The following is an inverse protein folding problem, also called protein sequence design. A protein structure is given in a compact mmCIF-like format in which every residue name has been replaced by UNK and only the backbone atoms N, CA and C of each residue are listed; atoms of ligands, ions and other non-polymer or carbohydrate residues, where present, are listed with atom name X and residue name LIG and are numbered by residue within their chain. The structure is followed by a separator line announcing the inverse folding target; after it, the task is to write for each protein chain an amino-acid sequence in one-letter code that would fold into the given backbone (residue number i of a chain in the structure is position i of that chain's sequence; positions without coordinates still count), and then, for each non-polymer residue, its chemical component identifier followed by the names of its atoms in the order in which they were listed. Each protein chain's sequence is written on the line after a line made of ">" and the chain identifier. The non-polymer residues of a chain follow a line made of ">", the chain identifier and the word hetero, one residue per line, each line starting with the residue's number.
data_IF_203255241102
#
_entry.id   IF_203255241102
#
_cell.length_a   1.000
_cell.length_b   1.000
_cell.length_c   1.000
_cell.angle_alpha   90.00
_cell.angle_beta   90.00
_cell.angle_gamma   90.00
#
_symmetry.space_group_name_H-M   'P 1'
#
loop_
_entity.id
_entity.type
_entity.pdbx_description
1 polymer ?
#
# COMPACT_ATOMS: atom_id res chain seq x y z
N UNK A 1 -10.45 8.62 26.10
CA UNK A 1 -9.56 9.93 25.79
C UNK A 1 -10.88 10.36 25.19
N UNK A 2 -10.68 12.23 25.75
CA UNK A 2 -12.18 13.22 25.62
C UNK A 2 -11.01 14.49 24.66
N UNK A 3 -11.78 14.82 23.41
CA UNK A 3 -11.12 16.08 22.85
C UNK A 3 -10.17 17.59 24.25
N UNK A 4 -9.11 16.83 24.37
CA UNK A 4 -8.68 18.13 24.71
C UNK A 4 -8.30 19.89 24.17
N UNK A 5 -7.07 20.18 24.44
CA UNK A 5 -6.90 21.34 23.37
C UNK A 5 -6.86 21.24 22.39
N UNK A 6 -6.72 22.48 21.32
CA UNK A 6 -6.65 21.71 19.72
C UNK A 6 -5.77 23.37 19.35
N UNK A 7 -5.04 23.63 18.65
CA UNK A 7 -4.00 24.83 17.80
C UNK A 7 -4.33 24.62 16.02
N UNK A 8 -4.77 25.17 15.41
CA UNK A 8 -5.30 24.68 14.17
C UNK A 8 -3.73 24.61 13.92
N UNK A 9 -3.84 23.68 12.77
CA UNK A 9 -2.16 23.45 11.82
C UNK A 9 -0.76 23.08 13.11
N UNK A 10 -1.33 23.07 14.22
CA UNK A 10 -0.22 22.83 15.39
C UNK A 10 0.30 21.99 15.83
N UNK A 11 -1.33 21.66 16.57
CA UNK A 11 -1.60 20.61 17.41
C UNK A 11 -3.10 19.84 17.76
N UNK A 12 -3.13 19.09 18.25
CA UNK A 12 -4.77 18.35 18.73
C UNK A 12 -4.17 17.41 20.35
N UNK A 13 -4.74 17.58 21.06
CA UNK A 13 -4.67 16.79 22.20
C UNK A 13 -5.59 16.13 22.73
N UNK A 14 -5.40 14.84 23.13
CA UNK A 14 -6.88 14.34 23.59
C UNK A 14 -6.47 13.79 25.28
N UNK A 15 -7.05 13.69 26.16
CA UNK A 15 -6.87 13.86 27.79
C UNK A 15 -7.87 12.71 28.31
N UNK A 16 -7.42 12.27 28.97
CA UNK A 16 -7.93 10.91 29.57
C UNK A 16 -9.24 11.25 29.95
N UNK A 17 -9.99 10.24 29.76
CA UNK A 17 -11.63 10.53 30.20
C UNK A 17 -12.25 9.56 31.02
N UNK A 18 -12.03 10.43 31.97
CA UNK A 18 -11.94 9.15 33.90
C UNK A 18 -13.61 8.51 33.69
N UNK A 19 -14.42 8.88 32.94
CA UNK A 19 -15.60 7.96 32.61
C UNK A 19 -15.67 6.97 32.31
N UNK A 20 -14.23 6.93 31.46
CA UNK A 20 -14.20 5.47 30.34
C UNK A 20 -15.03 4.82 31.06
N UNK A 21 -16.04 3.70 29.90
CA UNK A 21 -16.64 2.55 30.27
C UNK A 21 -15.72 1.15 30.88
N UNK A 22 -14.32 1.20 30.26
CA UNK A 22 -13.51 0.18 30.67
C UNK A 22 -12.98 0.52 31.98
N UNK A 23 -12.86 -0.01 33.22
CA UNK A 23 -11.71 0.60 34.68
C UNK A 23 -11.08 0.75 34.62
N UNK A 24 -10.15 1.54 34.87
CA UNK A 24 -8.83 1.88 34.83
C UNK A 24 -8.38 2.71 33.28
N UNK A 25 -8.74 2.64 32.62
CA UNK A 25 -8.47 2.91 31.25
C UNK A 25 -8.84 4.49 30.96
N UNK A 26 -8.22 5.36 30.12
CA UNK A 26 -6.95 5.21 29.80
C UNK A 26 -6.05 5.13 30.73
N UNK A 27 -4.60 4.83 30.40
CA UNK A 27 -3.78 4.58 31.21
C UNK A 27 -2.88 5.87 31.18
N UNK A 28 -2.82 6.41 30.18
CA UNK A 28 -2.10 8.19 29.87
C UNK A 28 -2.82 9.12 30.34
N UNK A 29 -2.89 10.38 30.70
CA UNK A 29 -3.38 11.54 31.26
C UNK A 29 -3.70 12.13 30.01
N UNK A 30 -2.86 11.63 29.74
CA UNK A 30 -3.05 12.75 27.94
C UNK A 30 -2.12 12.27 26.71
N UNK A 31 -2.18 12.57 25.15
CA UNK A 31 -1.95 12.30 24.49
C UNK A 31 -1.59 13.76 23.10
N UNK A 32 -0.58 14.20 22.87
CA UNK A 32 -0.53 15.32 21.83
C UNK A 32 0.00 15.12 20.83
N UNK A 33 -0.97 14.86 19.46
CA UNK A 33 -0.54 14.96 18.31
C UNK A 33 -0.28 15.95 17.65
N UNK A 34 1.14 16.34 17.44
CA UNK A 34 2.02 17.62 16.93
C UNK A 34 2.12 17.45 15.18
N UNK A 35 1.17 18.45 14.72
CA UNK A 35 1.47 18.65 12.94
C UNK A 35 2.55 19.18 12.84
N UNK A 36 3.87 18.51 12.48
CA UNK A 36 4.75 18.90 12.10
C UNK A 36 5.51 18.55 10.75
N UNK A 37 5.32 19.72 9.70
CA UNK A 37 5.20 19.66 8.13
C UNK A 37 6.41 19.10 7.56
N UNK A 38 8.00 19.38 8.31
CA UNK A 38 9.18 19.40 7.89
C UNK A 38 9.42 18.13 8.51
N UNK A 39 9.63 17.11 7.25
CA UNK A 39 10.39 15.88 7.59
C UNK A 39 11.72 16.10 8.55
N UNK A 40 12.13 16.91 8.53
CA UNK A 40 13.68 16.87 9.47
C UNK A 40 13.47 17.79 10.22
N UNK A 41 12.76 18.71 11.01
CA UNK A 41 11.82 18.65 12.03
C UNK A 41 11.55 17.73 12.67
N UNK A 42 10.82 16.57 12.13
CA UNK A 42 9.99 15.69 12.98
C UNK A 42 11.77 13.78 13.14
N UNK A 43 12.53 13.99 12.13
CA UNK A 43 13.95 13.57 12.33
C UNK A 43 14.74 14.06 13.65
N UNK A 44 15.05 15.25 13.83
CA UNK A 44 15.00 16.14 14.94
C UNK A 44 14.99 15.93 15.88
N UNK A 45 13.31 16.40 16.04
CA UNK A 45 12.47 16.13 17.28
C UNK A 45 12.44 14.92 17.67
N UNK A 46 12.67 13.52 16.63
CA UNK A 46 12.68 12.18 17.24
C UNK A 46 13.97 11.91 18.05
N UNK A 47 14.88 12.20 17.56
CA UNK A 47 16.53 12.36 17.95
C UNK A 47 16.36 12.57 19.38
N UNK A 48 16.11 13.93 19.45
CA UNK A 48 15.93 14.94 20.84
C UNK A 48 14.99 14.69 21.80
N UNK A 49 14.22 13.59 21.84
CA UNK A 49 13.50 13.17 22.81
C UNK A 49 11.93 13.94 22.45
N UNK A 50 12.08 14.92 21.76
CA UNK A 50 10.38 16.19 21.50
C UNK A 50 9.84 15.35 21.28
N UNK A 51 9.43 14.10 20.52
CA UNK A 51 8.37 13.45 20.53
C UNK A 51 8.78 11.49 20.53
N UNK A 52 7.54 11.19 21.50
CA UNK A 52 7.94 9.80 22.01
C UNK A 52 7.35 8.93 20.94
N UNK A 53 6.36 8.89 19.79
CA UNK A 53 6.06 8.03 18.59
C UNK A 53 6.02 8.77 17.47
N UNK A 54 6.67 8.17 16.31
CA UNK A 54 6.60 8.70 15.35
C UNK A 54 6.33 6.95 14.19
N UNK A 55 5.59 6.97 13.34
CA UNK A 55 5.05 6.80 12.07
C UNK A 55 6.45 6.71 11.48
N UNK A 56 7.08 5.39 10.36
CA UNK A 56 8.74 5.82 10.07
C UNK A 56 8.23 6.21 8.74
N UNK A 57 7.49 5.60 7.61
CA UNK A 57 7.14 6.49 6.47
C UNK A 57 6.78 7.46 6.51
N UNK A 58 6.43 8.42 7.44
CA UNK A 58 5.34 9.76 7.68
C UNK A 58 7.10 10.43 8.15
N UNK A 59 7.94 9.99 8.87
CA UNK A 59 9.53 10.61 9.02
C UNK A 59 10.29 10.47 8.21
N UNK A 60 11.33 9.50 7.76
CA UNK A 60 12.17 9.05 7.79
C UNK A 60 12.06 8.42 6.05
N UNK A 61 13.27 7.89 5.18
CA UNK A 61 12.88 6.78 4.57
C UNK A 61 13.53 5.61 4.77
N UNK A 62 13.58 4.13 4.26
CA UNK A 62 13.62 2.82 4.76
C UNK A 62 15.04 3.14 4.80
N UNK A 63 16.39 3.61 3.57
CA UNK A 63 17.89 3.77 4.44
C UNK A 63 18.31 4.45 5.72
N UNK A 64 17.33 5.39 6.04
CA UNK A 64 17.47 5.99 7.64
C UNK A 64 17.14 5.28 8.52
N UNK A 65 16.48 4.48 8.65
CA UNK A 65 16.23 3.61 9.66
C UNK A 65 17.48 2.62 10.50
N UNK A 66 17.96 2.30 9.46
CA UNK A 66 19.48 1.86 10.37
C UNK A 66 20.69 2.66 11.10
N UNK A 67 20.62 4.11 11.17
CA UNK A 67 20.61 5.28 11.68
C UNK A 67 19.97 5.58 12.92
N UNK A 68 18.69 5.47 12.89
CA UNK A 68 17.48 5.58 14.14
C UNK A 68 17.55 4.49 15.00
N UNK A 69 18.05 3.31 14.78
CA UNK A 69 18.18 2.16 15.43
C UNK A 69 19.29 2.20 16.26
N UNK A 70 20.48 3.24 15.99
CA UNK A 70 21.35 3.69 17.15
C UNK A 70 20.75 4.29 18.06
N UNK A 71 19.61 5.44 17.71
CA UNK A 71 19.35 5.89 18.92
C UNK A 71 18.98 5.33 20.60
N UNK A 72 19.64 5.85 21.29
CA UNK A 72 19.49 5.30 22.74
C UNK A 72 18.31 4.85 23.23
N UNK A 73 17.48 5.53 23.34
CA UNK A 73 16.30 5.97 23.76
C UNK A 73 15.36 5.64 22.65
N UNK A 74 15.05 5.48 21.90
CA UNK A 74 14.38 4.91 20.76
C UNK A 74 14.50 3.57 20.38
N UNK A 75 13.28 2.73 20.44
CA UNK A 75 12.61 1.49 20.24
C UNK A 75 12.41 1.59 18.57
N UNK A 76 12.77 0.86 17.86
CA UNK A 76 11.94 0.70 16.63
C UNK A 76 11.29 -0.86 16.77
N UNK A 77 9.98 -0.69 16.04
CA UNK A 77 8.60 -2.14 16.39
C UNK A 77 8.25 -1.92 14.37
N UNK A 78 8.26 -3.20 14.49
CA UNK A 78 7.47 -3.73 13.19
C UNK A 78 6.67 -4.88 13.45
N UNK A 79 5.22 -4.31 13.36
CA UNK A 79 3.91 -5.00 13.35
C UNK A 79 3.90 -5.62 11.62
N UNK A 80 4.71 -6.78 12.14
CA UNK A 80 3.87 -8.25 10.62
C UNK A 80 2.30 -8.37 10.77
N UNK A 81 1.42 -8.52 10.25
CA UNK A 81 0.01 -9.37 10.29
C UNK A 81 -0.80 -7.98 10.36
N UNK A 82 -0.48 -6.48 10.59
CA UNK A 82 -1.21 -5.18 10.18
C UNK A 82 -0.55 -4.61 9.03
N UNK A 83 -1.05 -4.85 7.80
CA UNK A 83 -0.79 -4.16 6.68
C UNK A 83 -1.87 -3.61 6.44
N UNK A 84 -1.01 -2.31 6.32
CA UNK A 84 -1.56 -1.05 5.45
C UNK A 84 -2.47 -1.26 4.07
N UNK A 85 -2.39 -2.66 3.88
CA UNK A 85 -2.35 -3.44 2.36
C UNK A 85 -1.49 -3.28 1.48
N UNK A 86 -1.50 -3.32 0.23
CA UNK A 86 -0.11 -3.64 -0.67
C UNK A 86 0.04 -2.38 -1.49
N UNK A 87 1.01 -1.73 -1.86
CA UNK A 87 1.29 -0.78 -2.75
C UNK A 87 1.16 -1.41 -4.18
N UNK A 88 0.31 -0.59 -5.38
CA UNK A 88 -0.25 -1.25 -6.07
C UNK A 88 0.01 -0.52 -7.26
N UNK A 89 0.79 -1.67 -8.41
CA UNK A 89 0.58 -0.70 -9.67
C UNK A 89 -0.82 -0.50 -10.77
N UNK A 90 -1.96 0.16 -10.28
CA UNK A 90 -2.69 -0.14 -11.15
C UNK A 90 -2.92 -0.10 -12.92
N UNK A 91 -3.04 -0.86 -13.60
CA UNK A 91 -3.50 -0.72 -15.06
C UNK A 91 -5.28 -0.06 -15.15
N UNK A 92 -5.19 0.87 -16.62
CA UNK A 92 -6.27 0.94 -16.46
C UNK A 92 -6.72 0.37 -17.67
N UNK A 93 -7.53 -0.77 -17.53
CA UNK A 93 -8.06 -1.97 -18.43
C UNK A 93 -8.94 -1.32 -18.95
N UNK A 94 -9.43 -0.10 -19.65
CA UNK A 94 -10.14 0.60 -20.80
C UNK A 94 -9.26 0.75 -21.43
N UNK A 95 -8.06 1.33 -21.50
CA UNK A 95 -7.18 1.80 -22.71
C UNK A 95 -6.14 1.01 -23.19
N UNK A 96 -6.13 0.69 -24.38
CA UNK A 96 -4.59 -0.48 -25.28
C UNK A 96 -3.41 0.70 -24.70
N UNK A 97 -2.45 -0.55 -24.87
CA UNK A 97 -2.70 -1.41 -25.02
C UNK A 97 -3.09 -2.62 -23.45
N UNK A 98 -3.36 -1.59 -22.84
CA UNK A 98 -3.44 -2.33 -20.80
C UNK A 98 -5.38 -3.51 -21.13
N UNK A 99 -5.65 -2.63 -21.84
CA UNK A 99 -7.29 -3.71 -22.18
C UNK A 99 -6.64 -4.88 -22.45
N UNK A 100 -5.82 -5.52 -22.78
CA UNK A 100 -5.00 -6.70 -23.59
C UNK A 100 -4.12 -7.51 -22.00
N UNK A 101 -4.74 -8.70 -21.65
CA UNK A 101 -4.52 -9.22 -20.64
C UNK A 101 -2.68 -10.07 -20.70
N UNK A 102 -2.73 -10.34 -21.66
CA UNK A 102 -1.47 -10.69 -21.95
C UNK A 102 -0.62 -9.59 -22.25
N UNK A 103 -0.67 -8.20 -22.30
CA UNK A 103 0.46 -6.81 -22.13
C UNK A 103 0.46 -7.09 -20.18
N UNK A 104 -0.75 -7.15 -19.95
CA UNK A 104 -0.57 -7.14 -18.23
C UNK A 104 -0.10 -8.06 -17.89
N UNK A 105 0.11 -9.45 -18.00
CA UNK A 105 0.87 -10.16 -17.49
C UNK A 105 2.58 -10.11 -17.90
N UNK A 106 2.56 -10.03 -19.45
CA UNK A 106 4.07 -9.39 -19.02
C UNK A 106 4.97 -7.98 -18.67
N UNK A 107 3.84 -6.96 -18.01
CA UNK A 107 4.56 -6.07 -17.44
C UNK A 107 5.04 -6.43 -15.49
N UNK A 108 3.82 -7.51 -15.86
CA UNK A 108 4.25 -8.50 -14.21
C UNK A 108 5.34 -9.25 -14.20
N UNK A 109 5.62 -9.83 -15.57
CA UNK A 109 6.77 -10.56 -15.61
C UNK A 109 7.85 -9.78 -15.70
N UNK A 110 8.21 -8.50 -16.29
CA UNK A 110 8.96 -7.50 -16.60
C UNK A 110 9.45 -6.71 -15.54
N UNK A 111 8.96 -6.42 -14.38
CA UNK A 111 8.99 -5.70 -12.71
C UNK A 111 9.58 -6.65 -11.88
N UNK A 112 11.02 -6.87 -12.09
CA UNK A 112 11.55 -7.43 -10.60
C UNK A 112 11.46 -7.02 -9.15
N UNK A 113 10.20 -7.42 -8.52
CA UNK A 113 9.48 -6.92 -7.28
C UNK A 113 10.23 -7.22 -6.12
N UNK A 114 11.17 -8.26 -6.43
CA UNK A 114 12.17 -8.16 -4.64
C UNK A 114 13.01 -7.37 -5.20
N UNK A 115 13.04 -6.88 -5.93
CA UNK A 115 14.24 -5.60 -6.38
C UNK A 115 13.66 -4.33 -5.25
N UNK A 116 12.46 -3.99 -5.87
CA UNK A 116 11.84 -3.23 -4.80
C UNK A 116 11.93 -3.24 -3.04
N UNK A 117 11.72 -4.45 -2.96
CA UNK A 117 11.84 -5.00 -1.62
C UNK A 117 12.94 -5.06 -0.86
N UNK A 118 14.08 -5.90 -1.51
CA UNK A 118 15.44 -6.24 -0.79
C UNK A 118 16.06 -4.78 -1.26
N UNK A 119 16.33 -4.33 -2.28
CA UNK A 119 17.12 -3.31 -2.64
C UNK A 119 16.77 -2.13 -1.94
N UNK A 120 15.54 -1.25 -2.93
CA UNK A 120 15.23 0.27 -2.65
C UNK A 120 14.53 0.10 -1.19
N UNK A 121 13.92 -0.68 -0.62
CA UNK A 121 13.41 -1.09 0.88
C UNK A 121 14.37 -1.72 1.47
N UNK A 122 15.62 -1.97 1.20
CA UNK A 122 16.67 -2.48 2.31
C UNK A 122 15.65 -4.14 3.22
N UNK A 123 14.86 -4.74 2.48
CA UNK A 123 14.25 -5.36 3.39
C UNK A 123 13.03 -5.36 4.09
N UNK A 124 12.60 -4.16 4.71
CA UNK A 124 11.42 -3.74 5.16
C UNK A 124 10.20 -3.95 4.53
N UNK A 125 9.90 -3.75 2.98
CA UNK A 125 8.49 -4.70 2.59
C UNK A 125 8.81 -5.70 2.02
N UNK A 126 7.51 -6.85 1.61
CA UNK A 126 7.61 -8.03 1.29
C UNK A 126 7.13 -7.70 -0.04
N UNK A 127 7.63 -8.58 -1.25
CA UNK A 127 6.88 -8.87 -2.00
C UNK A 127 5.41 -9.11 -2.35
N UNK A 128 4.42 -8.70 -2.82
CA UNK A 128 3.22 -9.17 -2.73
C UNK A 128 2.66 -10.04 -3.96
N UNK A 129 1.65 -10.84 -3.61
CA UNK A 129 1.27 -11.49 -5.07
C UNK A 129 0.09 -11.97 -4.96
N UNK A 130 -0.39 -11.06 -4.26
CA UNK A 130 -2.60 -11.59 -4.64
C UNK A 130 -2.79 -9.67 -3.95
N UNK A 131 -3.97 -10.49 -4.29
CA UNK A 131 -5.06 -8.77 -3.80
C UNK A 131 -5.16 -8.77 -2.27
N UNK A 132 -5.03 -10.07 -1.83
CA UNK A 132 -5.21 -9.99 -0.54
C UNK A 132 -3.63 -10.23 0.19
N UNK A 133 -3.38 -9.32 1.21
CA UNK A 133 -2.11 -9.07 1.72
C UNK A 133 -1.68 -10.48 2.59
N UNK A 134 -0.18 -11.34 2.66
CA UNK A 134 -0.42 -12.01 3.16
C UNK A 134 -0.65 -12.59 5.22
N UNK A 135 -1.25 -11.32 5.27
CA UNK A 135 -1.32 -11.23 6.82
C UNK A 135 -3.29 -11.68 6.80
N UNK A 136 -4.05 -11.08 5.88
CA UNK A 136 -5.34 -11.28 5.75
C UNK A 136 -5.32 -13.40 6.12
N UNK A 137 -6.47 -13.53 6.56
CA UNK A 137 -6.68 -14.59 6.74
C UNK A 137 -7.37 -15.49 5.91
N UNK A 138 -7.74 -14.72 5.20
CA UNK A 138 -8.13 -15.58 3.87
C UNK A 138 -7.22 -15.61 2.36
N UNK A 139 -5.81 -15.37 2.79
CA UNK A 139 -4.80 -15.31 1.74
C UNK A 139 -4.88 -16.83 1.36
N UNK A 140 -3.92 -16.87 0.23
CA UNK A 140 -3.92 -18.24 -0.54
C UNK A 140 -2.34 -18.52 -0.44
N UNK A 141 -1.78 -18.68 0.61
CA UNK A 141 -0.80 -19.49 0.36
C UNK A 141 -0.47 -20.34 -0.80
N UNK A 142 -0.99 -20.68 -1.52
CA UNK A 142 -0.87 -21.96 -2.81
C UNK A 142 -0.16 -21.03 -4.21
N UNK A 143 -1.01 -19.76 -3.93
CA UNK A 143 -0.54 -18.71 -5.45
C UNK A 143 1.06 -18.75 -5.24
N UNK A 144 1.30 -19.10 -6.90
CA UNK A 144 2.69 -18.41 -7.62
C UNK A 144 2.29 -17.19 -8.01
N UNK A 145 2.83 -16.12 -7.80
CA UNK A 145 3.15 -15.17 -8.32
C UNK A 145 4.23 -15.31 -9.60
N UNK A 146 4.42 -14.29 -10.10
CA UNK A 146 4.63 -13.67 -11.64
C UNK A 146 6.11 -13.85 -11.14
N UNK A 147 6.88 -14.79 -11.63
CA UNK A 147 8.46 -14.49 -10.98
C UNK A 147 9.06 -13.13 -12.13
N UNK A 148 10.16 -12.65 -11.91
CA UNK A 148 10.82 -11.97 -13.07
C UNK A 148 11.26 -12.56 -14.00
N UNK A 149 10.80 -12.59 -15.49
CA UNK A 149 11.16 -13.21 -15.99
C UNK A 149 11.30 -12.33 -17.66
N UNK A 150 12.58 -11.38 -17.53
CA UNK A 150 12.26 -10.71 -19.24
C UNK A 150 11.93 -11.20 -20.33
N UNK A 151 12.40 -12.72 -20.75
CA UNK A 151 12.35 -13.20 -21.90
C UNK A 151 10.95 -13.48 -21.82
N UNK A 152 10.28 -14.33 -20.94
CA UNK A 152 8.30 -14.20 -21.29
C UNK A 152 7.87 -13.13 -21.03
N UNK A 153 8.17 -11.97 -20.63
CA UNK A 153 7.84 -10.69 -20.45
C UNK A 153 7.73 -10.14 -22.24
N UNK A 154 8.56 -10.50 -22.98
CA UNK A 154 8.96 -10.05 -24.33
C UNK A 154 8.15 -10.96 -25.24
N UNK A 155 8.16 -12.19 -24.57
CA UNK A 155 7.37 -13.47 -25.55
C UNK A 155 5.74 -12.85 -25.73
N UNK A 156 5.24 -12.71 -24.90
CA UNK A 156 3.79 -12.25 -23.98
C UNK A 156 3.34 -10.92 -24.83
N UNK A 157 4.44 -10.03 -25.28
CA UNK A 157 4.32 -8.84 -25.82
C UNK A 157 4.19 -9.19 -27.59
N UNK A 158 5.30 -9.96 -27.71
CA UNK A 158 5.12 -10.21 -29.03
C UNK A 158 3.73 -11.13 -29.51
N UNK A 159 3.71 -11.71 -28.85
CA UNK A 159 2.12 -13.01 -28.67
C UNK A 159 1.22 -11.88 -28.47
N UNK A 160 1.08 -10.67 -28.41
CA UNK A 160 0.03 -9.77 -28.15
C UNK A 160 -0.12 -8.62 -29.30
N UNK A 161 0.72 -8.88 -30.31
CA UNK A 161 1.11 -7.98 -31.72
C UNK A 161 1.96 -6.69 -31.28
N UNK A 162 2.87 -6.36 -30.12
CA UNK A 162 3.08 -5.40 -29.79
C UNK A 162 4.98 -5.67 -30.47
N UNK A 163 5.23 -6.03 -31.44
CA UNK A 163 6.59 -5.49 -31.76
C UNK A 163 7.71 -4.76 -31.33
N UNK A 164 8.83 -4.60 -31.37
CA UNK A 164 9.48 -3.40 -31.13
C UNK A 164 10.18 -3.04 -32.77
N UNK A 165 9.57 -2.02 -32.41
CA UNK A 165 10.07 -0.67 -33.64
C UNK A 165 12.11 -0.68 -34.05
N UNK A 166 12.08 -0.35 -35.06
CA UNK A 166 13.81 -0.01 -35.25
C UNK A 166 14.77 0.93 -34.65
N UNK A 167 13.66 1.19 -32.95
CA UNK A 167 14.55 2.35 -32.13
C UNK A 167 14.44 0.83 -30.38
N UNK A 168 13.86 -0.16 -31.25
CA UNK A 168 13.90 -0.90 -29.65
C UNK A 168 12.56 -0.96 -28.91
N UNK A 169 11.38 0.23 -29.33
CA UNK A 169 10.28 0.55 -28.70
C UNK A 169 9.32 -0.33 -29.05
N UNK A 170 8.05 -0.45 -28.16
CA UNK A 170 6.87 -1.40 -28.35
C UNK A 170 5.73 -0.27 -28.49
N UNK A 171 5.84 0.49 -27.46
CA UNK A 171 4.75 1.37 -27.21
C UNK A 171 5.10 2.76 -25.56
N UNK A 172 4.35 3.76 -25.82
CA UNK A 172 4.88 4.46 -24.76
C UNK A 172 3.28 4.44 -23.60
N UNK A 173 3.52 4.29 -22.25
CA UNK A 173 2.83 4.32 -21.34
C UNK A 173 2.82 6.07 -20.27
N UNK A 174 1.84 6.19 -19.70
CA UNK A 174 2.14 6.76 -18.93
C UNK A 174 1.78 6.72 -17.47
N UNK A 175 2.86 7.14 -16.18
CA UNK A 175 2.93 6.72 -14.90
C UNK A 175 2.45 7.46 -13.90
N UNK A 176 0.68 7.74 -13.18
CA UNK A 176 0.94 8.96 -12.36
C UNK A 176 1.07 7.70 -10.75
N UNK A 177 1.69 8.89 -10.51
CA UNK A 177 1.96 8.93 -8.78
C UNK A 177 2.06 9.47 -7.88
N UNK A 178 2.20 10.05 -6.56
CA UNK A 178 1.87 11.39 -5.73
C UNK A 178 3.33 11.54 -5.73
N UNK A 179 4.13 13.05 -5.57
CA UNK A 179 4.97 13.61 -5.88
C UNK A 179 5.63 13.62 -4.64
N UNK A 180 6.91 13.82 -4.70
CA UNK A 180 7.77 14.40 -3.05
C UNK A 180 7.03 15.57 -2.38
N UNK A 181 7.12 15.63 -1.24
CA UNK A 181 7.62 14.80 -0.40
C UNK A 181 6.81 13.74 0.41
N UNK A 182 5.93 13.54 -0.49
CA UNK A 182 4.66 12.60 -0.13
C UNK A 182 5.07 11.14 0.14
N UNK A 183 5.82 10.20 0.92
CA UNK A 183 6.13 8.61 1.03
C UNK A 183 6.80 8.82 -0.04
N UNK A 184 8.03 9.14 -0.83
CA UNK A 184 8.67 8.52 -1.62
C UNK A 184 8.93 7.49 -2.08
N UNK A 185 9.11 6.42 -1.17
CA UNK A 185 9.59 4.86 -0.85
C UNK A 185 8.78 4.03 -1.58
N UNK A 186 7.21 4.90 -1.17
CA UNK A 186 6.30 3.85 -1.60
C UNK A 186 6.05 4.86 -2.74
N UNK A 187 6.28 5.62 -3.65
CA UNK A 187 5.32 6.65 -4.64
C UNK A 187 6.88 7.03 -5.69
N UNK A 188 7.59 7.50 -5.20
CA UNK A 188 8.55 8.23 -6.75
C UNK A 188 10.16 6.57 -7.21
N UNK A 189 10.20 6.12 -6.05
CA UNK A 189 11.32 5.35 -6.11
C UNK A 189 11.07 4.07 -6.79
N UNK A 190 9.42 3.45 -6.26
CA UNK A 190 9.08 2.25 -7.12
C UNK A 190 8.70 2.77 -8.59
N UNK A 191 8.16 4.03 -9.36
CA UNK A 191 7.63 4.75 -10.43
C UNK A 191 8.87 4.73 -11.28
N UNK A 192 10.04 5.23 -10.56
CA UNK A 192 11.36 5.15 -10.96
C UNK A 192 12.14 3.83 -11.71
N UNK A 193 12.11 3.51 -10.80
CA UNK A 193 12.36 1.61 -11.15
C UNK A 193 11.52 1.04 -11.73
N UNK A 194 10.18 0.88 -12.16
CA UNK A 194 9.17 0.57 -13.10
C UNK A 194 9.77 1.22 -14.08
N UNK A 195 9.84 2.55 -14.25
CA UNK A 195 10.43 2.82 -15.61
C UNK A 195 11.35 2.16 -15.82
N UNK A 196 12.46 2.31 -15.52
CA UNK A 196 13.87 1.90 -16.03
C UNK A 196 13.76 0.26 -16.16
N UNK A 197 12.58 -0.38 -15.20
CA UNK A 197 12.51 -2.15 -15.43
C UNK A 197 11.86 -2.20 -16.98
N UNK A 198 10.93 -1.52 -17.17
CA UNK A 198 10.29 -1.48 -18.45
C UNK A 198 10.70 -1.35 -19.57
N UNK A 199 11.44 -0.41 -19.68
CA UNK A 199 12.38 0.12 -20.99
C UNK A 199 13.22 -1.10 -21.33
N UNK A 200 13.22 -2.23 -20.16
CA UNK A 200 14.04 -3.30 -20.98
C UNK A 200 13.28 -4.24 -21.62
N UNK A 201 12.05 -4.05 -21.73
CA UNK A 201 11.26 -4.67 -22.35
C UNK A 201 10.85 -4.08 -23.76
N UNK A 202 11.60 -2.79 -24.03
CA UNK A 202 10.78 -1.85 -25.40
C UNK A 202 9.65 -0.95 -24.79
N UNK A 203 9.27 -0.73 -23.29
CA UNK A 203 8.39 -0.30 -23.43
C UNK A 203 8.52 1.33 -22.27
N UNK A 204 8.14 2.59 -23.35
CA UNK A 204 8.68 3.72 -22.60
C UNK A 204 8.15 4.66 -21.81
N UNK A 205 7.98 4.69 -20.14
CA UNK A 205 7.15 5.41 -19.26
C UNK A 205 7.68 6.53 -19.28
N UNK A 206 6.13 7.49 -19.41
CA UNK A 206 6.34 8.60 -18.78
C UNK A 206 5.73 9.02 -17.60
N UNK A 207 6.79 9.29 -16.82
CA UNK A 207 6.34 9.52 -15.21
C UNK A 207 6.01 11.22 -15.15
N UNK A 208 4.34 11.22 -14.31
CA UNK A 208 3.65 12.00 -14.03
C UNK A 208 3.03 12.04 -12.79
N UNK A 209 4.43 12.98 -12.13
CA UNK A 209 4.10 13.25 -10.74
C UNK A 209 3.20 14.35 -10.33
N UNK A 210 2.05 13.95 -9.60
CA UNK A 210 1.27 14.15 -8.91
C UNK A 210 1.12 15.51 -7.94
N UNK A 211 0.45 16.66 -8.02
CA UNK A 211 0.79 17.01 -6.95
C UNK A 211 0.12 17.31 -5.39
N UNK A 212 0.64 16.33 -4.39
CA UNK A 212 0.14 16.00 -3.66
C UNK A 212 -1.40 14.93 -3.94
N UNK A 213 -1.75 14.22 -2.82
CA UNK A 213 -2.96 13.36 -2.61
C UNK A 213 -3.97 14.33 -3.82
N UNK A 214 -4.46 15.00 -3.58
CA UNK A 214 -5.76 15.92 -4.35
C UNK A 214 -5.51 15.99 -5.57
N UNK A 215 -4.43 16.06 -6.09
CA UNK A 215 -4.02 16.29 -7.27
C UNK A 215 -4.02 14.40 -8.08
N UNK A 216 -3.61 13.69 -7.12
CA UNK A 216 -3.70 11.94 -7.93
C UNK A 216 -5.05 11.52 -8.17
N UNK A 217 -5.58 11.81 -6.63
CA UNK A 217 -6.84 11.33 -6.51
C UNK A 217 -8.09 12.32 -7.62
N UNK A 218 -7.67 13.28 -7.71
CA UNK A 218 -8.46 14.56 -9.36
C UNK A 218 -7.93 13.43 -10.40
N UNK A 219 -7.00 13.07 -11.08
CA UNK A 219 -6.57 12.47 -12.41
C UNK A 219 -7.04 11.00 -12.20
N UNK A 220 -7.13 10.14 -10.99
CA UNK A 220 -7.03 8.47 -11.10
C UNK A 220 -8.86 8.54 -11.21
N UNK A 221 -9.45 9.66 -10.09
CA UNK A 221 -11.18 9.60 -10.37
C UNK A 221 -11.38 10.13 -11.88
N UNK A 222 -10.66 10.71 -12.87
CA UNK A 222 -11.44 11.37 -13.95
C UNK A 222 -10.99 10.18 -15.11
N UNK A 223 -10.01 8.59 -14.15
CA UNK A 223 -9.35 7.83 -15.33
C UNK A 223 -8.34 8.28 -16.42
N UNK A 224 -8.18 9.54 -16.05
CA UNK A 224 -7.10 10.33 -16.94
C UNK A 224 -5.42 10.04 -16.37
N UNK A 225 -5.25 8.19 -16.74
CA UNK A 225 -3.94 7.60 -16.55
C UNK A 225 -3.70 6.34 -17.62
N UNK A 226 -2.73 5.73 -17.54
CA UNK A 226 -2.31 4.73 -18.20
C UNK A 226 -1.86 3.63 -16.80
N UNK A 227 -1.18 3.90 -15.99
CA UNK A 227 -1.28 3.59 -14.75
C UNK A 227 -1.21 3.94 -13.56
N UNK A 228 -1.03 4.06 -12.53
CA UNK A 228 -0.95 4.63 -11.54
C UNK A 228 -0.39 3.93 -10.14
N UNK A 229 0.28 4.32 -9.36
CA UNK A 229 1.13 4.06 -8.21
C UNK A 229 -0.38 4.15 -6.92
N UNK A 230 -0.60 3.04 -6.94
CA UNK A 230 -2.10 3.18 -5.85
C UNK A 230 -1.92 2.86 -4.78
N UNK A 231 -2.25 3.33 -3.56
CA UNK A 231 -2.60 2.23 -1.86
C UNK A 231 -4.13 2.17 -1.34
N UNK A 232 -4.36 1.55 -2.25
CA UNK A 232 -6.09 1.31 -1.51
C UNK A 232 -6.50 0.98 -0.43
N UNK A 233 -5.40 0.78 0.59
CA UNK A 233 -5.39 0.23 1.91
C UNK A 233 -6.50 -1.00 1.77
N UNK A 234 -5.80 -1.82 2.72
CA UNK A 234 -6.88 -3.52 3.42
C UNK A 234 -7.77 -2.69 4.40
N UNK A 235 -9.03 -3.26 4.37
CA UNK A 235 -9.98 -3.19 5.27
C UNK A 235 -9.80 -4.73 5.79
N UNK A 236 -9.86 -5.17 7.02
CA UNK A 236 -9.60 -6.89 7.51
C UNK A 236 -10.45 -7.57 6.67
N UNK A 237 -11.87 -7.23 6.44
CA UNK A 237 -12.74 -8.40 5.84
C UNK A 237 -12.24 -7.70 4.27
N UNK A 238 -12.64 -8.63 3.22
CA UNK A 238 -12.17 -8.16 1.78
C UNK A 238 -13.85 -8.22 0.86
N UNK A 239 -14.90 -8.18 1.97
CA UNK A 239 -16.31 -8.14 1.41
C UNK A 239 -16.22 -5.99 1.60
N UNK A 240 -15.58 -5.77 2.62
CA UNK A 240 -15.37 -4.15 2.62
C UNK A 240 -14.10 -3.71 2.04
N UNK A 241 -13.17 -4.23 2.15
CA UNK A 241 -11.49 -3.48 1.97
C UNK A 241 -11.52 -3.97 0.05
N UNK A 242 -11.64 -5.19 -0.01
CA UNK A 242 -10.71 -5.89 -0.87
C UNK A 242 -11.81 -5.39 -2.43
N UNK A 243 -12.81 -5.96 -2.22
CA UNK A 243 -14.28 -5.99 -3.40
C UNK A 243 -14.38 -4.61 -4.18
N UNK A 244 -14.29 -3.60 -3.51
CA UNK A 244 -14.79 -2.76 -3.80
C UNK A 244 -13.43 -2.00 -5.40
N UNK A 245 -12.21 -2.71 -5.40
CA UNK A 245 -11.53 -2.53 -6.13
C UNK A 245 -11.49 -3.04 -7.52
N UNK A 246 -12.57 -4.62 -6.85
CA UNK A 246 -12.54 -5.30 -8.80
C UNK A 246 -14.16 -5.34 -9.01
N UNK A 247 -15.14 -5.14 -8.35
CA UNK A 247 -16.72 -5.24 -8.69
C UNK A 247 -17.09 -4.33 -9.72
N UNK A 248 -17.62 -4.99 -10.84
CA UNK A 248 -18.25 -4.22 -11.80
C UNK A 248 -18.88 -2.69 -11.16
N UNK A 249 -19.76 -3.15 -10.44
CA UNK A 249 -20.75 -1.45 -9.71
C UNK A 249 -20.20 -0.82 -8.85
N UNK A 250 -18.90 -1.29 -8.86
CA UNK A 250 -18.03 0.48 -7.94
C UNK A 250 -17.26 1.00 -8.91
N UNK A 251 -17.40 0.68 -10.68
CA UNK A 251 -16.26 1.45 -11.84
C UNK A 251 -17.26 2.87 -11.05
N UNK A 252 -16.19 3.97 -10.67
CA UNK A 252 -16.81 5.12 -10.45
C UNK A 252 -15.89 6.56 -10.64
N UNK A 253 -16.22 7.23 -10.87
CA UNK A 253 -15.14 8.50 -11.19
C UNK A 253 -14.81 9.38 -9.33
N UNK A 254 -14.04 8.09 -8.97
CA UNK A 254 -13.92 8.43 -7.57
C UNK A 254 -12.98 7.82 -7.15
N UNK A 255 -11.70 8.28 -6.25
CA UNK A 255 -10.90 7.96 -5.96
C UNK A 255 -10.81 6.72 -5.28
N UNK A 256 -10.29 5.31 -4.72
CA UNK A 256 -10.11 4.39 -4.07
C UNK A 256 -11.16 3.63 -4.05
N UNK A 257 -11.95 3.63 -5.67
CA UNK A 257 -13.08 2.68 -5.95
C UNK A 257 -12.42 1.83 -7.26
N UNK A 258 -13.30 1.25 -7.67
CA UNK A 258 -12.99 0.13 -9.36
C UNK A 258 -12.29 1.62 -10.17
N UNK A 259 -11.32 2.07 -9.95
CA UNK A 259 -10.97 2.83 -11.01
C UNK A 259 -9.76 2.58 -11.98
N UNK A 260 -9.61 0.78 -12.02
CA UNK A 260 -8.97 0.21 -12.76
C UNK A 260 -10.08 0.36 -14.13
N UNK A 261 -11.10 -0.11 -14.13
CA UNK A 261 -12.28 -0.48 -14.56
C UNK A 261 -12.10 -1.70 -15.50
N UNK A 262 -11.30 -2.41 -14.47
CA UNK A 262 -11.81 -4.50 -14.48
C UNK A 262 -13.42 -4.44 -14.01
N UNK A 263 -13.61 -5.45 -14.56
CA UNK A 263 -15.12 -6.15 -14.55
C UNK A 263 -15.54 -7.47 -15.29
N UNK A 264 -15.38 -8.48 -14.27
CA UNK A 264 -15.94 -9.29 -14.78
C UNK A 264 -17.41 -9.89 -13.80
N UNK A 265 -18.32 -10.76 -14.17
CA UNK A 265 -19.79 -10.90 -13.71
C UNK A 265 -19.05 -12.27 -12.84
N UNK A 266 -17.99 -12.93 -13.00
CA UNK A 266 -17.35 -13.96 -12.13
C UNK A 266 -17.11 -13.71 -10.89
N UNK A 267 -16.29 -12.77 -10.74
CA UNK A 267 -15.70 -12.23 -10.04
C UNK A 267 -16.62 -11.20 -8.87
N UNK A 268 -17.85 -10.59 -9.67
CA UNK A 268 -18.53 -10.19 -8.80
C UNK A 268 -19.28 -10.92 -8.12
N UNK A 269 -19.69 -12.34 -8.78
CA UNK A 269 -20.60 -13.21 -8.15
C UNK A 269 -19.91 -13.77 -6.88
N UNK A 270 -18.92 -14.07 -7.13
CA UNK A 270 -17.95 -14.91 -6.17
C UNK A 270 -17.30 -13.94 -4.81
N UNK A 271 -17.11 -12.43 -5.07
CA UNK A 271 -17.21 -11.47 -3.92
C UNK A 271 -18.62 -11.17 -2.91
N UNK A 272 -19.64 -11.24 -4.02
CA UNK A 272 -20.80 -11.82 -2.93
C UNK A 272 -21.68 -12.69 -2.38
N UNK A 273 -21.13 -13.55 -3.36
CA UNK A 273 -21.58 -14.91 -2.85
C UNK A 273 -20.58 -15.17 -1.14
N UNK A 274 -19.24 -14.41 -1.27
CA UNK A 274 -18.44 -14.46 -0.37
C UNK A 274 -18.94 -13.77 1.37
N UNK A 275 -19.11 -12.84 0.59
CA UNK A 275 -19.73 -11.67 1.78
C UNK A 275 -20.88 -12.59 2.39
N UNK A 276 -21.74 -13.37 2.24
CA UNK A 276 -22.73 -13.73 2.22
C UNK A 276 -22.82 -14.91 3.27
N UNK A 277 -21.58 -15.79 2.86
CA UNK A 277 -21.18 -17.01 3.10
C UNK A 277 -20.67 -17.29 4.85
N UNK A 278 -21.00 -17.64 5.51
CA UNK A 278 -21.25 -17.50 7.42
C UNK A 278 -20.14 -18.74 7.24
N UNK A 279 -20.09 -19.60 6.81
CA UNK A 279 -19.27 -21.10 7.20
C UNK A 279 -17.54 -20.46 6.49
N UNK A 280 -17.06 -20.83 7.29
CA UNK A 280 -15.40 -20.17 7.23
C UNK A 280 -14.73 -20.72 6.18
N UNK A 281 -14.72 -22.46 6.10
CA UNK A 281 -13.89 -23.31 5.18
C UNK A 281 -14.56 -22.86 3.63
N UNK A 282 -15.98 -22.57 3.45
CA UNK A 282 -16.53 -22.20 2.42
C UNK A 282 -16.52 -20.86 1.91
N UNK A 283 -16.48 -19.57 2.77
CA UNK A 283 -15.90 -18.51 2.94
C UNK A 283 -14.69 -18.66 2.15
N UNK A 284 -13.66 -18.64 2.77
CA UNK A 284 -12.10 -18.70 2.64
C UNK A 284 -12.16 -19.52 1.00
N UNK A 285 -13.06 -20.75 0.54
CA UNK A 285 -12.37 -21.57 -0.82
C UNK A 285 -12.91 -20.19 -1.79
N UNK A 286 -14.06 -19.71 -1.78
CA UNK A 286 -14.38 -18.51 -2.93
C UNK A 286 -13.61 -17.50 -2.68
N UNK A 287 -12.49 -17.13 -1.81
CA UNK A 287 -11.85 -15.93 -1.46
C UNK A 287 -10.45 -16.66 -2.83
N UNK A 288 -10.39 -17.68 -2.06
CA UNK A 288 -9.36 -18.41 -2.70
C UNK A 288 -9.37 -18.58 -4.30
N UNK A 289 -10.82 -18.76 -4.89
CA UNK A 289 -10.93 -18.92 -6.00
C UNK A 289 -10.92 -17.42 -7.23
N UNK A 290 -11.28 -16.43 -5.88
CA UNK A 290 -10.87 -14.83 -6.92
C UNK A 290 -9.80 -14.64 -6.92
N UNK A 291 -9.27 -15.19 -5.82
CA UNK A 291 -7.45 -14.29 -5.96
C UNK A 291 -6.92 -15.24 -7.27
N UNK A 292 -7.03 -16.65 -7.35
CA UNK A 292 -6.90 -17.14 -8.46
C UNK A 292 -7.23 -16.62 -10.17
N UNK A 293 -8.56 -16.03 -9.91
CA UNK A 293 -8.89 -15.52 -11.36
C UNK A 293 -8.33 -13.89 -11.17
N UNK A 294 -7.86 -13.72 -10.35
CA UNK A 294 -7.54 -11.67 -10.12
C UNK A 294 -5.88 -12.02 -10.31
N UNK A 295 -5.29 -12.91 -10.16
CA UNK A 295 -3.69 -13.46 -10.49
C UNK A 295 -3.67 -13.66 -12.07
N UNK A 296 -4.72 -14.20 -12.79
CA UNK A 296 -4.75 -14.38 -14.19
C UNK A 296 -4.95 -13.57 -14.97
N UNK A 297 -6.58 -13.14 -14.09
CA UNK A 297 -6.64 -11.68 -15.07
C UNK A 297 -5.62 -10.43 -14.83
N UNK A 298 -4.70 -10.17 -13.76
CA UNK A 298 -4.08 -9.17 -13.57
C UNK A 298 -4.31 -7.74 -13.66
N UNK A 299 -5.64 -7.39 -13.33
CA UNK A 299 -6.05 -5.92 -13.62
C UNK A 299 -5.02 -4.67 -12.93
N UNK A 300 -4.24 -5.17 -12.01
CA UNK A 300 -3.23 -4.70 -11.51
C UNK A 300 -1.95 -5.02 -10.66
N UNK A 301 -0.84 -5.04 -11.06
CA UNK A 301 0.26 -5.94 -9.87
C UNK A 301 0.02 -5.08 -8.39
N UNK A 302 0.59 -6.15 -7.60
CA UNK A 302 0.46 -6.03 -6.25
C UNK A 302 2.20 -5.78 -6.26
N UNK A 303 2.81 -5.01 -5.75
CA UNK A 303 3.86 -4.71 -5.63
C UNK A 303 4.96 -5.27 -4.51
N UNK A 304 4.53 -4.52 -3.29
CA UNK A 304 4.57 -5.15 -1.83
C UNK A 304 3.37 -4.65 -0.65
N UNK A 305 3.52 -5.54 0.15
CA UNK A 305 2.96 -5.05 1.64
C UNK A 305 3.54 -4.29 1.79
N UNK A 306 2.51 -2.80 2.89
CA UNK A 306 3.14 -2.12 3.79
C UNK A 306 3.38 -2.38 4.87
N UNK A 307 4.32 -2.77 6.04
CA UNK A 307 4.24 -3.09 7.32
C UNK A 307 4.10 -1.93 7.70
N UNK A 308 3.60 -1.78 8.75
CA UNK A 308 3.27 -0.59 9.84
C UNK A 308 4.69 -0.77 10.80
N UNK A 309 5.27 0.33 10.80
CA UNK A 309 6.66 0.56 11.11
C UNK A 309 6.80 1.77 12.26
N UNK A 310 7.26 1.92 13.20
CA UNK A 310 7.07 2.77 14.46
C UNK A 310 8.57 3.12 14.83
N UNK A 311 8.76 4.22 15.24
CA UNK A 311 9.75 4.45 16.13
C UNK A 311 9.36 5.34 17.44
N UNK A 312 9.78 4.32 18.58
CA UNK A 312 8.88 4.74 19.82
C UNK A 312 10.13 5.00 20.79
N UNK A 313 9.93 5.45 21.70
CA UNK A 313 10.52 6.02 23.24
C UNK A 313 9.93 4.79 23.86
N UNK A 314 11.91 4.04 24.04
CA UNK A 314 11.53 2.54 24.66
C UNK A 314 10.90 2.54 26.46
N UNK A 315 10.18 3.71 26.77
CA UNK A 315 9.90 3.80 27.78
C UNK A 315 8.02 3.40 27.72
N UNK A 316 7.62 4.39 26.37
CA UNK A 316 6.52 3.62 26.07
C UNK A 316 5.99 2.16 25.34
N UNK A 317 4.94 2.25 26.44
CA UNK A 317 4.31 0.75 25.44
C UNK A 317 3.49 0.68 25.11
N UNK A 318 3.66 0.49 23.75
CA UNK A 318 1.93 0.68 22.86
C UNK A 318 1.70 -0.78 22.09
N UNK A 319 0.70 -1.30 22.88
CA UNK A 319 0.51 -2.68 22.16
C UNK A 319 -0.26 -2.39 20.63
N UNK A 320 0.04 -2.90 19.67
CA UNK A 320 -0.90 -3.37 18.52
C UNK A 320 -1.52 -4.40 18.53
N UNK A 321 -2.48 -4.17 18.96
CA UNK A 321 -3.58 -5.32 18.49
C UNK A 321 -4.54 -4.41 17.55
N UNK A 322 -3.72 -5.49 16.51
CA UNK A 322 -5.12 -6.11 15.24
C UNK A 322 -5.39 -4.82 14.05
N UNK A 323 -5.20 -3.72 14.43
CA UNK A 323 -5.09 -2.55 13.20
C UNK A 323 -4.13 -1.61 12.86
N UNK A 324 -4.16 -1.50 11.79
CA UNK A 324 -2.83 -0.86 11.20
C UNK A 324 -2.86 1.27 11.97
N UNK A 325 -4.20 1.03 12.64
CA UNK A 325 -4.47 2.53 12.85
C UNK A 325 -4.05 2.99 13.92
N UNK A 326 -3.67 2.77 14.91
CA UNK A 326 -3.28 3.22 16.21
C UNK A 326 -4.47 3.39 16.95
N UNK A 327 -5.59 2.93 16.62
CA UNK A 327 -7.19 2.80 17.44
C UNK A 327 -6.90 2.90 19.20
N UNK A 328 -6.09 2.45 19.53
CA UNK A 328 -6.07 1.45 20.95
C UNK A 328 -5.12 2.35 21.59
N UNK A 329 -5.12 3.57 21.54
CA UNK A 329 -4.26 4.58 22.76
C UNK A 329 -4.81 4.56 23.85
N UNK A 330 -5.92 3.94 24.18
CA UNK A 330 -6.51 3.65 25.71
C UNK A 330 -5.66 2.48 26.44
N UNK A 331 -4.87 1.93 25.29
CA UNK A 331 -3.98 0.60 26.53
C UNK A 331 -2.21 0.90 26.13
N UNK A 332 -2.11 2.50 25.62
CA UNK A 332 -0.75 3.24 25.73
C UNK A 332 -0.40 2.81 27.21
N UNK A 333 0.81 2.53 27.46
CA UNK A 333 1.36 3.53 29.16
C UNK A 333 2.29 3.40 28.87
N UNK A 334 3.17 4.00 30.34
CA UNK A 334 4.23 4.19 30.46
C UNK A 334 5.19 2.57 30.75
N UNK A 335 5.97 2.27 30.23
CA UNK A 335 6.71 0.78 30.39
C UNK A 335 7.03 0.82 31.81
N UNK A 336 6.77 -0.67 32.22
CA UNK A 336 7.06 -1.27 33.49
C UNK A 336 8.46 -1.57 33.51
N UNK A 337 9.42 -1.46 34.86
CA UNK A 337 10.77 -1.82 34.43
C UNK A 337 10.35 -2.94 35.06
#
# INVERSE_FOLDING_TARGET
>A
FVIGDRKTDEYVSIDRNEDHFVAGLPHLDKIIYQNVQDKTAKRIGLRKNQFQLARTDSVMRFSDIKEFKKVEHLQFTEYQGISGGAIVLEFNNRREPLNNKKVRQALAYAINRSHISDVLHGGYTKQSRSPFPATNVFFNEKLQGYPFDLEKANALLDEAGYAKNDDGIRFELGLIYIAPPFMPDFNQLPSEYIAAALKKAGIKVRLEPQQGFAGWAKTSAAWDFDMSINWPGDKTDPAIGISRLYVCNNIKNQAYTNTSGYCDKEVDRIFADAALESNYEKRTALYHEVQDILLDEMPMLWLFDTPSMFFHHKELFFPAYGTAENWDVMYWMKAQN
#
